data_IF_884838369511
#
_entry.id   IF_884838369511
#
_cell.length_a   1.000
_cell.length_b   1.000
_cell.length_c   1.000
_cell.angle_alpha   90.00
_cell.angle_beta   90.00
_cell.angle_gamma   90.00
#
_symmetry.space_group_name_H-M   'P 1'
#
loop_
_entity.id
_entity.type
_entity.pdbx_description
1 polymer ?
#
# COMPACT_ATOMS: atom_id res chain seq x y z
N UNK A 1 1.25 -31.88 57.54
CA UNK A 1 1.48 -32.77 56.63
C UNK A 1 0.66 -31.78 55.70
N UNK A 2 0.51 -31.75 54.46
CA UNK A 2 -0.08 -30.91 52.92
C UNK A 2 1.00 -29.50 53.34
N UNK A 3 0.73 -28.78 51.80
CA UNK A 3 1.06 -27.61 51.63
C UNK A 3 2.31 -27.11 50.95
N UNK A 4 3.08 -28.16 50.48
CA UNK A 4 3.95 -27.31 48.91
C UNK A 4 3.97 -28.06 47.48
N UNK A 5 3.35 -28.77 47.59
CA UNK A 5 2.87 -29.51 45.88
C UNK A 5 2.20 -28.26 45.28
N UNK A 6 1.18 -27.78 45.58
CA UNK A 6 0.20 -26.80 45.17
C UNK A 6 0.92 -25.85 44.28
N UNK A 7 1.89 -24.91 45.03
CA UNK A 7 2.37 -23.78 44.96
C UNK A 7 3.06 -23.78 43.23
N UNK A 8 4.18 -25.07 43.12
CA UNK A 8 4.87 -25.54 42.19
C UNK A 8 3.87 -25.24 40.40
N UNK A 9 2.79 -26.33 41.09
CA UNK A 9 1.60 -26.44 39.82
C UNK A 9 1.22 -25.16 39.03
N UNK A 10 0.70 -24.33 39.81
CA UNK A 10 0.33 -23.06 39.57
C UNK A 10 1.39 -21.81 39.10
N UNK A 11 2.50 -22.11 39.48
CA UNK A 11 4.00 -21.30 38.99
C UNK A 11 4.10 -21.68 37.34
N UNK A 12 4.08 -22.60 36.90
CA UNK A 12 4.46 -23.71 35.85
C UNK A 12 3.17 -23.71 35.13
N UNK A 13 1.78 -23.69 35.51
CA UNK A 13 0.36 -23.06 34.72
C UNK A 13 0.72 -21.73 34.17
N UNK A 14 1.15 -20.96 35.04
CA UNK A 14 1.06 -19.19 34.54
C UNK A 14 2.04 -18.40 33.60
N UNK A 15 3.52 -20.17 33.36
CA UNK A 15 4.56 -19.91 32.63
C UNK A 15 3.38 -20.03 31.19
N UNK A 16 3.14 -21.17 31.10
CA UNK A 16 2.06 -21.46 29.62
C UNK A 16 1.46 -20.43 28.80
N UNK A 17 0.84 -20.21 29.85
CA UNK A 17 -0.47 -18.67 29.47
C UNK A 17 0.56 -17.44 28.75
N UNK A 18 1.65 -17.10 29.22
CA UNK A 18 2.44 -16.07 28.69
C UNK A 18 2.95 -16.54 27.13
N UNK A 19 3.04 -17.58 26.80
CA UNK A 19 3.42 -17.86 25.52
C UNK A 19 2.99 -17.42 24.38
N UNK A 20 1.92 -17.13 23.89
CA UNK A 20 0.99 -17.07 22.89
C UNK A 20 0.30 -16.01 22.72
N UNK A 21 0.89 -14.99 23.20
CA UNK A 21 0.00 -13.33 22.81
C UNK A 21 2.00 -12.63 22.57
N UNK A 22 2.67 -13.18 21.86
CA UNK A 22 3.51 -12.45 20.64
C UNK A 22 1.94 -11.79 19.86
N UNK A 23 1.60 -10.34 20.29
CA UNK A 23 1.23 -9.13 19.44
C UNK A 23 1.14 -9.51 18.14
N UNK A 24 0.36 -9.53 17.09
CA UNK A 24 0.69 -9.69 15.47
C UNK A 24 1.68 -8.17 15.65
N UNK A 25 2.57 -8.20 15.62
CA UNK A 25 3.59 -7.11 16.43
C UNK A 25 3.50 -6.52 14.85
N UNK A 26 2.92 -5.24 14.34
CA UNK A 26 3.38 -4.39 13.46
C UNK A 26 4.65 -4.41 12.70
N UNK A 27 4.94 -5.33 11.98
CA UNK A 27 5.95 -5.99 11.13
C UNK A 27 5.89 -5.13 10.22
N UNK A 28 7.09 -4.07 10.27
CA UNK A 28 7.12 -2.99 9.06
C UNK A 28 7.70 -3.97 7.70
N UNK A 29 7.14 -3.86 6.61
CA UNK A 29 7.23 -4.61 5.56
C UNK A 29 7.38 -3.37 4.61
N UNK A 30 9.06 -3.66 4.10
CA UNK A 30 9.41 -3.40 3.07
C UNK A 30 9.20 -3.48 1.76
N UNK A 31 8.65 -2.38 1.11
CA UNK A 31 7.60 -2.31 -0.28
C UNK A 31 9.14 -1.80 -1.52
N UNK A 32 9.39 -2.79 -2.53
CA UNK A 32 9.32 -1.95 -3.45
C UNK A 32 8.86 -1.69 -4.47
N UNK A 33 8.96 -0.77 -5.42
CA UNK A 33 8.24 -0.23 -6.51
C UNK A 33 8.51 -0.63 -7.81
N UNK A 34 8.45 -1.40 -8.58
CA UNK A 34 8.99 -1.96 -9.95
C UNK A 34 7.74 -1.49 -11.30
N UNK A 35 8.78 -1.88 -12.56
CA UNK A 35 7.98 -1.30 -13.27
C UNK A 35 6.69 -2.29 -13.76
N UNK A 36 5.86 -2.21 -14.04
CA UNK A 36 4.17 -3.29 -14.34
C UNK A 36 5.20 -3.82 -15.90
N UNK A 37 4.33 -3.88 -16.74
CA UNK A 37 4.72 -4.36 -18.29
C UNK A 37 5.46 -3.33 -18.74
N UNK A 38 6.72 -3.45 -19.67
CA UNK A 38 7.58 -3.01 -20.69
C UNK A 38 7.12 -2.43 -21.14
N UNK A 39 5.96 -1.90 -21.88
CA UNK A 39 5.27 -1.66 -22.65
C UNK A 39 4.24 -0.79 -21.92
N UNK A 40 4.30 -0.57 -20.84
CA UNK A 40 3.17 0.96 -20.00
C UNK A 40 4.29 1.39 -19.44
N UNK A 41 4.10 2.83 -19.75
CA UNK A 41 5.19 3.65 -18.65
C UNK A 41 5.16 3.42 -17.44
N UNK A 42 6.04 3.45 -16.55
CA UNK A 42 6.29 3.79 -15.33
C UNK A 42 5.57 4.73 -14.67
N UNK A 43 5.02 4.55 -13.36
CA UNK A 43 4.40 5.48 -12.84
C UNK A 43 5.48 5.43 -11.21
N UNK A 44 5.61 6.89 -10.94
CA UNK A 44 6.53 7.57 -9.98
C UNK A 44 5.69 7.03 -8.76
N UNK A 45 6.04 6.41 -7.83
CA UNK A 45 5.50 6.00 -6.37
C UNK A 45 6.19 6.26 -5.16
N UNK A 46 5.46 7.23 -4.29
CA UNK A 46 6.25 6.98 -3.13
C UNK A 46 5.19 7.04 -1.99
N UNK A 47 5.37 6.59 -0.68
CA UNK A 47 4.79 6.26 0.24
C UNK A 47 5.53 6.61 1.74
N UNK A 48 4.15 7.23 2.75
CA UNK A 48 4.52 7.62 3.88
C UNK A 48 3.94 6.63 4.95
N UNK A 49 3.90 6.49 6.09
CA UNK A 49 5.29 5.84 5.62
C UNK A 49 6.51 5.29 4.69
N UNK A 50 7.54 4.95 4.73
CA UNK A 50 7.94 4.24 3.43
C UNK A 50 7.57 2.28 3.43
N UNK A 51 7.88 2.22 4.89
CA UNK A 51 7.40 0.86 5.48
C UNK A 51 5.77 0.76 5.64
N UNK A 52 5.19 -0.50 4.97
CA UNK A 52 4.05 -1.05 5.48
C UNK A 52 4.14 -1.23 6.61
N UNK A 53 3.22 -0.78 7.26
CA UNK A 53 2.43 -1.32 8.79
C UNK A 53 0.94 -1.99 8.35
N UNK A 54 0.75 -2.99 8.80
CA UNK A 54 -0.29 -3.45 9.07
C UNK A 54 -1.46 -2.86 9.38
N UNK A 55 -2.62 -2.45 9.55
CA UNK A 55 -4.02 -1.35 9.90
C UNK A 55 -3.20 -0.43 10.43
N UNK A 56 -2.47 0.23 9.78
CA UNK A 56 -2.14 2.18 9.30
C UNK A 56 -2.41 2.50 8.51
N UNK A 57 -2.67 3.82 8.01
CA UNK A 57 -3.10 4.61 7.36
C UNK A 57 -1.53 4.67 6.88
N UNK A 58 -1.82 4.53 5.47
CA UNK A 58 -0.17 4.84 4.04
C UNK A 58 -0.42 6.14 2.99
N UNK A 59 -0.34 6.90 3.00
CA UNK A 59 -0.36 7.98 2.11
C UNK A 59 0.56 7.68 0.79
N UNK A 60 0.06 7.33 0.14
CA UNK A 60 0.67 7.29 -1.28
C UNK A 60 0.69 8.39 -2.33
N UNK A 61 2.19 9.35 -2.33
CA UNK A 61 2.16 10.26 -3.35
C UNK A 61 2.49 9.79 -4.93
N UNK A 62 1.85 10.14 -5.74
CA UNK A 62 1.95 9.44 -7.23
C UNK A 62 2.06 10.99 -7.76
N UNK A 63 3.48 10.76 -8.90
CA UNK A 63 4.02 11.88 -9.61
C UNK A 63 3.67 10.96 -10.73
N UNK A 64 3.05 12.00 -12.02
CA UNK A 64 2.72 11.32 -13.44
C UNK A 64 3.28 12.98 -14.16
N UNK A 65 3.82 12.42 -15.05
CA UNK A 65 3.73 13.79 -16.38
C UNK A 65 2.86 13.27 -17.48
N UNK A 66 2.07 13.98 -17.36
CA UNK A 66 0.88 13.91 -18.76
C UNK A 66 1.81 14.60 -19.65
N UNK A 67 1.73 14.32 -21.65
CA UNK A 67 1.75 14.57 -22.35
C UNK A 67 1.01 15.47 -23.05
N UNK A 68 0.94 16.79 -23.59
CA UNK A 68 0.24 17.91 -23.70
C UNK A 68 -0.83 17.70 -24.73
N UNK A 69 -0.84 16.46 -25.44
CA UNK A 69 -2.01 16.14 -25.97
C UNK A 69 -3.02 15.97 -25.38
N UNK A 70 -2.88 14.95 -24.15
CA UNK A 70 -3.86 14.79 -23.39
C UNK A 70 -4.88 15.55 -22.48
N UNK A 71 -3.58 16.85 -22.19
CA UNK A 71 -3.91 17.85 -21.20
C UNK A 71 -5.32 18.87 -21.92
N UNK A 72 -5.59 18.85 -23.06
CA UNK A 72 -6.30 19.97 -23.89
C UNK A 72 -7.75 19.31 -24.07
N UNK A 73 -7.94 17.91 -23.31
CA UNK A 73 -8.87 16.64 -23.71
C UNK A 73 -9.52 16.06 -22.36
N UNK A 74 -8.70 16.21 -21.27
CA UNK A 74 -9.16 15.44 -20.17
C UNK A 74 -10.52 16.33 -19.66
N UNK A 75 -11.67 15.90 -19.49
CA UNK A 75 -12.72 16.18 -18.81
C UNK A 75 -12.90 15.66 -17.78
N UNK A 76 -12.46 15.75 -16.14
CA UNK A 76 -12.39 14.49 -15.36
C UNK A 76 -13.52 14.80 -14.59
N UNK A 77 -13.78 13.12 -14.85
CA UNK A 77 -14.94 12.89 -14.49
C UNK A 77 -14.82 12.90 -12.68
N UNK A 78 -13.71 12.49 -11.75
CA UNK A 78 -13.86 12.83 -10.89
C UNK A 78 -13.11 13.69 -10.18
N UNK A 79 -13.80 14.59 -8.60
CA UNK A 79 -13.30 15.74 -8.55
C UNK A 79 -11.58 15.53 -7.45
N UNK A 80 -10.78 14.83 -8.11
CA UNK A 80 -9.59 14.75 -7.01
C UNK A 80 -8.75 15.30 -7.64
N UNK A 81 -9.05 15.76 -8.80
CA UNK A 81 -7.40 16.88 -9.71
C UNK A 81 -8.76 17.65 -9.74
N UNK A 82 -8.02 19.34 -9.90
CA UNK A 82 -8.67 20.21 -10.56
C UNK A 82 -8.45 20.35 -11.84
N UNK A 83 -9.39 20.04 -12.55
CA UNK A 83 -9.25 20.12 -14.37
C UNK A 83 -9.34 21.72 -14.93
N UNK A 84 -8.55 21.51 -16.06
CA UNK A 84 -7.65 20.92 -16.56
C UNK A 84 -6.28 20.55 -15.99
N UNK A 85 -5.96 19.17 -15.70
CA UNK A 85 -4.68 18.60 -15.04
C UNK A 85 -3.88 19.59 -15.40
N UNK A 86 -3.07 20.01 -14.62
CA UNK A 86 -1.13 20.20 -14.89
C UNK A 86 -0.87 19.29 -15.65
N UNK A 87 0.72 19.74 -16.79
CA UNK A 87 1.02 18.85 -17.30
C UNK A 87 2.05 17.77 -16.73
N UNK A 88 2.71 18.39 -15.11
CA UNK A 88 2.92 17.72 -13.88
C UNK A 88 1.94 17.52 -13.12
N UNK A 89 1.80 16.66 -12.61
CA UNK A 89 0.58 16.24 -11.33
C UNK A 89 0.87 15.45 -10.03
N UNK A 90 0.80 15.82 -9.16
CA UNK A 90 1.47 14.85 -7.53
C UNK A 90 -0.41 14.74 -7.46
N UNK A 91 -0.61 13.06 -7.22
CA UNK A 91 -1.79 13.28 -6.61
C UNK A 91 -1.28 12.19 -5.18
N UNK A 92 -2.17 12.62 -4.07
CA UNK A 92 -1.60 12.20 -2.52
C UNK A 92 -2.91 11.49 -2.08
N UNK A 93 -2.78 10.43 -1.88
CA UNK A 93 -4.15 9.46 -1.45
C UNK A 93 -3.80 8.76 0.18
N UNK A 94 -4.73 8.86 0.83
CA UNK A 94 -4.53 8.14 2.13
C UNK A 94 -5.39 6.55 2.03
N UNK A 95 -4.35 5.79 2.20
CA UNK A 95 -5.28 4.26 1.97
C UNK A 95 -5.20 3.63 3.90
N UNK A 96 -5.73 2.96 3.77
CA UNK A 96 -5.34 2.10 5.37
C UNK A 96 -5.49 0.59 4.33
N UNK A 97 -4.36 0.05 4.37
CA UNK A 97 -4.00 -1.59 4.40
C UNK A 97 -4.46 -2.47 5.74
N UNK A 98 -5.75 -3.27 5.57
CA UNK A 98 -5.94 -4.18 6.09
C UNK A 98 -5.69 -5.42 6.14
N UNK A 99 -4.90 -6.03 7.36
CA UNK A 99 -3.98 -7.29 7.15
C UNK A 99 -3.80 -8.18 5.76
N UNK A 100 -2.78 -6.99 5.37
CA UNK A 100 -1.60 -6.84 4.35
C UNK A 100 -1.16 -8.52 4.45
N UNK A 101 -1.02 -9.62 3.60
CA UNK A 101 -0.37 -10.86 3.64
C UNK A 101 1.26 -10.40 3.35
N UNK A 102 1.60 -11.71 4.30
CA UNK A 102 3.39 -11.38 3.65
C UNK A 102 3.28 -12.71 2.23
N UNK A 103 3.94 -12.19 1.60
CA UNK A 103 4.57 -12.38 -0.06
C UNK A 103 3.59 -11.53 -1.18
N UNK A 104 3.35 -10.60 -0.80
CA UNK A 104 2.01 -9.50 -1.07
C UNK A 104 2.65 -8.98 -2.62
N UNK A 105 1.94 -8.89 -3.46
CA UNK A 105 2.29 -8.21 -5.00
C UNK A 105 0.69 -7.62 -5.24
N UNK A 106 0.76 -6.28 -5.47
CA UNK A 106 -0.25 -5.12 -5.97
C UNK A 106 0.69 -4.42 -6.97
N UNK A 107 -0.47 -3.78 -7.68
CA UNK A 107 -0.22 -2.76 -8.80
C UNK A 107 -0.99 -1.51 -8.49
N UNK A 108 -0.48 -0.29 -8.63
CA UNK A 108 -0.53 1.04 -8.44
C UNK A 108 -0.95 1.70 -10.24
N UNK A 109 -2.04 2.12 -10.23
CA UNK A 109 -2.51 2.56 -12.24
C UNK A 109 -3.57 3.64 -12.13
N UNK A 110 -2.92 4.20 -12.91
CA UNK A 110 -3.75 5.37 -13.33
C UNK A 110 -4.25 5.34 -14.46
N UNK A 111 -5.28 5.00 -14.75
CA UNK A 111 -6.33 5.50 -15.88
C UNK A 111 -6.61 6.40 -16.28
N UNK A 112 -6.75 7.30 -16.90
CA UNK A 112 -7.67 8.39 -17.62
C UNK A 112 -8.48 7.59 -18.35
N UNK A 113 -9.74 8.74 -18.91
CA UNK A 113 -10.67 8.37 -19.58
C UNK A 113 -10.68 8.93 -21.26
N UNK A 114 -9.17 9.02 -21.81
CA UNK A 114 -8.68 9.69 -22.78
C UNK A 114 -8.39 8.33 -23.75
N UNK A 115 -8.12 7.40 -23.58
CA UNK A 115 -7.68 6.26 -24.47
C UNK A 115 -9.10 5.66 -24.80
N UNK A 116 -9.44 5.34 -26.10
CA UNK A 116 -10.95 4.54 -26.51
C UNK A 116 -10.59 3.00 -25.89
N UNK A 117 -9.35 2.37 -25.66
CA UNK A 117 -9.07 1.79 -24.11
C UNK A 117 -9.49 1.65 -22.87
N UNK A 118 -10.52 2.12 -22.87
CA UNK A 118 -10.44 2.16 -21.50
C UNK A 118 -9.96 1.03 -20.42
N UNK A 119 -9.77 0.41 -20.59
CA UNK A 119 -9.45 -1.22 -20.25
C UNK A 119 -7.92 -1.20 -19.88
N UNK A 120 -6.94 0.19 -20.42
CA UNK A 120 -5.22 0.14 -20.37
C UNK A 120 -5.44 1.37 -19.41
N UNK A 121 -4.36 0.95 -18.56
CA UNK A 121 -3.97 2.37 -17.36
C UNK A 121 -2.80 3.04 -18.47
N UNK A 122 -2.89 4.44 -18.43
CA UNK A 122 -1.81 4.81 -18.96
C UNK A 122 -0.59 5.03 -18.19
N UNK A 123 -0.46 4.93 -16.87
CA UNK A 123 0.72 4.47 -16.12
C UNK A 123 0.74 3.54 -14.87
N UNK A 124 1.98 2.76 -14.53
CA UNK A 124 1.62 2.02 -13.90
C UNK A 124 2.91 1.09 -12.77
N UNK A 125 2.79 1.19 -11.94
CA UNK A 125 4.09 0.83 -10.92
C UNK A 125 3.65 -0.50 -10.02
N UNK A 126 4.50 -1.91 -9.89
CA UNK A 126 4.04 -2.95 -8.89
C UNK A 126 4.77 -2.71 -7.86
N UNK A 127 4.15 -2.50 -6.78
CA UNK A 127 4.31 -2.58 -5.09
C UNK A 127 4.76 -4.55 -5.15
N UNK A 128 6.07 -4.50 -4.48
CA UNK A 128 6.26 -6.21 -3.53
C UNK A 128 7.17 -5.97 -2.78
N UNK A 129 6.72 -7.12 -1.76
CA UNK A 129 7.50 -7.29 -0.37
C UNK A 129 8.91 -7.67 -0.97
N UNK A 130 9.92 -7.29 0.17
CA UNK A 130 11.35 -7.42 -0.12
C UNK A 130 11.63 -8.05 0.88
#
# INVERSE_FOLDING_TARGET
>A
MIKIKILFVFTLLITILLIEAVPNQLVKKTTEFGQCDGRMKPLDVMTYPSDFVPNNGLLFILKETLELNLLKKLNCLLCIIKCPAPANFEIQTAVLLKDLPSGYLFSVAIFTDYDKNHDRPQACAVAREK
#
